data_IF_950711413846
#
_entry.id   IF_950711413846
#
_cell.length_a   1.000
_cell.length_b   1.000
_cell.length_c   1.000
_cell.angle_alpha   90.00
_cell.angle_beta   90.00
_cell.angle_gamma   90.00
#
_symmetry.space_group_name_H-M   'P 1'
#
loop_
_entity.id
_entity.type
_entity.pdbx_description
1 polymer ?
#
# COMPACT_ATOMS: atom_id res chain seq x y z
N UNK A 1 -23.90 -1.73 29.88
CA UNK A 1 -23.05 -2.50 29.07
C UNK A 1 -23.60 -2.38 27.29
N UNK A 2 -24.56 -2.53 26.91
CA UNK A 2 -24.93 -2.79 25.17
C UNK A 2 -24.45 -1.10 24.89
N UNK A 3 -24.79 -0.29 25.15
CA UNK A 3 -24.50 1.11 24.67
C UNK A 3 -22.63 1.24 24.33
N UNK A 4 -21.84 0.70 25.42
CA UNK A 4 -20.42 0.64 25.15
C UNK A 4 -19.75 -0.26 23.71
N UNK A 5 -20.47 -1.11 24.33
CA UNK A 5 -20.32 -2.35 23.04
C UNK A 5 -20.70 -2.17 21.90
N UNK A 6 -21.70 -1.41 21.16
CA UNK A 6 -22.63 -1.33 20.16
C UNK A 6 -20.77 0.67 19.32
N UNK A 7 -20.80 0.99 20.72
CA UNK A 7 -19.85 2.41 19.99
C UNK A 7 -19.10 1.55 19.82
N UNK A 8 -18.08 0.66 20.55
CA UNK A 8 -16.91 0.46 19.90
C UNK A 8 -16.77 -0.63 18.67
N UNK A 9 -18.00 -1.31 18.67
CA UNK A 9 -17.88 -1.89 17.04
C UNK A 9 -18.32 -0.70 15.69
N UNK A 10 -18.92 0.31 15.97
CA UNK A 10 -18.86 1.40 14.82
C UNK A 10 -18.15 1.79 14.40
N UNK A 11 -16.91 1.36 15.80
CA UNK A 11 -15.68 2.64 15.46
C UNK A 11 -14.76 1.47 14.72
N UNK A 12 -14.90 0.30 15.39
CA UNK A 12 -13.86 -0.93 14.34
C UNK A 12 -14.42 -0.97 12.90
N UNK A 13 -15.54 -0.57 12.48
CA UNK A 13 -16.11 -0.57 10.95
C UNK A 13 -15.63 0.77 10.33
N UNK A 14 -15.74 1.29 11.10
CA UNK A 14 -15.55 2.70 10.83
C UNK A 14 -13.97 2.72 10.33
N UNK A 15 -13.06 2.20 11.50
CA UNK A 15 -11.85 2.28 10.98
C UNK A 15 -11.34 1.11 10.43
N UNK A 16 -12.09 0.48 9.95
CA UNK A 16 -11.94 -0.45 8.88
C UNK A 16 -12.45 0.21 7.16
N UNK A 17 -13.60 0.66 7.28
CA UNK A 17 -14.05 1.66 6.14
C UNK A 17 -13.30 2.64 5.53
N UNK A 18 -12.72 3.38 6.53
CA UNK A 18 -11.74 4.41 5.80
C UNK A 18 -10.58 4.40 5.49
N UNK A 19 -9.90 2.98 6.15
CA UNK A 19 -8.67 2.12 5.95
C UNK A 19 -8.79 1.91 4.41
N UNK A 20 -9.91 1.34 4.10
CA UNK A 20 -10.03 0.84 2.79
C UNK A 20 -9.99 2.01 1.74
N UNK A 21 -10.81 2.88 2.00
CA UNK A 21 -10.97 3.93 1.40
C UNK A 21 -9.73 4.20 1.11
N UNK A 22 -9.09 4.90 2.20
CA UNK A 22 -7.37 5.08 2.34
C UNK A 22 -6.91 4.55 1.49
N UNK A 23 -6.79 2.94 1.06
CA UNK A 23 -5.70 1.84 0.29
C UNK A 23 -6.14 1.88 -0.48
N UNK A 24 -7.46 2.42 -1.17
CA UNK A 24 -8.00 1.84 -2.54
C UNK A 24 -7.74 3.25 -3.16
N UNK A 25 -7.78 4.69 -2.47
CA UNK A 25 -7.35 5.81 -3.24
C UNK A 25 -6.16 6.15 -3.20
N UNK A 26 -5.61 5.94 -2.09
CA UNK A 26 -3.77 6.47 -2.03
C UNK A 26 -2.75 5.40 -1.86
N UNK A 27 -2.72 4.06 -1.77
CA UNK A 27 -2.00 3.35 -1.14
C UNK A 27 -0.79 2.19 -2.35
N UNK A 28 -1.77 2.17 -3.65
CA UNK A 28 -0.87 1.57 -4.19
C UNK A 28 -0.74 2.59 -5.82
N UNK A 29 -1.01 3.54 -5.64
CA UNK A 29 -1.30 4.71 -7.09
C UNK A 29 -0.27 4.40 -8.03
N UNK A 30 0.79 4.09 -7.61
CA UNK A 30 1.92 3.92 -8.72
C UNK A 30 1.78 2.78 -9.62
N UNK A 31 1.08 1.76 -9.18
CA UNK A 31 1.05 0.67 -9.93
C UNK A 31 -0.23 1.33 -11.34
N UNK A 32 -0.50 2.27 -11.12
CA UNK A 32 -1.16 3.01 -12.25
C UNK A 32 -0.84 3.80 -13.71
N UNK A 33 0.94 3.72 -13.26
CA UNK A 33 1.63 4.31 -13.86
C UNK A 33 1.47 4.75 -15.41
N UNK A 34 0.96 3.19 -15.71
CA UNK A 34 0.77 3.31 -17.78
C UNK A 34 -0.06 4.44 -18.04
N UNK A 35 -1.03 4.84 -16.94
CA UNK A 35 -2.44 5.92 -17.28
C UNK A 35 -1.81 6.79 -17.10
N UNK A 36 -0.52 7.29 -16.19
CA UNK A 36 0.09 8.53 -15.89
C UNK A 36 0.93 9.06 -16.64
N UNK A 37 1.79 8.08 -17.32
CA UNK A 37 2.35 7.98 -18.78
C UNK A 37 1.75 8.35 -19.76
N UNK A 38 0.87 8.32 -19.98
CA UNK A 38 0.08 8.68 -21.34
C UNK A 38 -0.25 10.16 -20.71
N UNK A 39 -0.75 10.85 -19.88
CA UNK A 39 -0.67 12.06 -20.06
C UNK A 39 0.29 13.05 -19.49
N UNK A 40 1.09 12.44 -19.17
CA UNK A 40 2.95 12.76 -19.22
C UNK A 40 3.20 13.42 -20.27
N UNK A 41 3.24 12.11 -21.55
CA UNK A 41 3.70 12.33 -22.65
C UNK A 41 2.36 13.45 -23.89
N UNK A 42 1.36 13.41 -23.62
CA UNK A 42 0.78 14.73 -24.14
C UNK A 42 1.07 16.19 -23.39
N UNK A 43 1.68 16.19 -21.92
CA UNK A 43 1.97 17.10 -21.65
C UNK A 43 3.39 17.38 -21.43
N UNK A 44 4.28 17.03 -22.63
CA UNK A 44 5.47 17.17 -23.32
C UNK A 44 6.60 16.63 -22.87
N UNK A 45 6.47 16.09 -21.56
CA UNK A 45 7.58 15.51 -20.06
C UNK A 45 8.58 14.69 -21.13
N UNK A 46 9.70 14.69 -20.70
CA UNK A 46 10.45 14.41 -21.58
C UNK A 46 11.05 14.30 -22.82
N UNK A 47 10.17 15.39 -23.27
CA UNK A 47 9.57 15.19 -25.04
C UNK A 47 10.88 15.91 -26.10
N UNK A 48 11.81 16.66 -25.15
CA UNK A 48 13.30 16.63 -25.89
C UNK A 48 13.56 15.61 -26.08
N UNK A 49 13.62 14.18 -25.80
CA UNK A 49 14.27 12.88 -26.23
C UNK A 49 14.26 12.53 -27.46
N UNK A 50 12.71 12.94 -27.90
CA UNK A 50 12.54 12.38 -29.54
C UNK A 50 13.09 13.51 -30.53
N UNK A 51 13.27 12.24 -31.24
CA UNK A 51 14.99 12.77 -32.25
C UNK A 51 13.90 11.95 -33.82
N UNK A 52 14.03 12.91 -35.03
CA UNK A 52 13.57 12.68 -36.03
C UNK A 52 14.52 11.92 -36.52
N UNK A 53 14.11 10.83 -36.92
CA UNK A 53 14.60 9.51 -37.46
C UNK A 53 14.20 9.44 -38.67
N UNK A 54 14.91 8.87 -40.36
CA UNK A 54 14.66 9.04 -41.54
C UNK A 54 14.71 7.37 -41.35
N UNK A 55 13.67 7.07 -41.50
CA UNK A 55 13.01 5.58 -41.86
C UNK A 55 12.42 5.26 -43.07
N UNK A 56 12.45 4.68 -44.10
CA UNK A 56 12.39 4.44 -45.36
C UNK A 56 11.98 5.68 -46.52
N UNK A 57 12.51 6.70 -46.39
CA UNK A 57 12.26 7.97 -46.95
C UNK A 57 11.20 8.83 -46.31
N UNK A 58 10.78 7.99 -45.22
CA UNK A 58 9.72 8.91 -44.22
C UNK A 58 10.22 9.54 -42.87
N UNK A 59 10.21 10.50 -42.70
CA UNK A 59 10.71 11.34 -41.48
C UNK A 59 10.08 10.54 -40.40
N UNK A 60 9.83 9.93 -39.48
CA UNK A 60 9.18 9.18 -38.20
C UNK A 60 10.35 9.68 -36.69
N UNK A 61 9.08 10.77 -36.21
CA UNK A 61 9.19 11.07 -35.03
C UNK A 61 9.68 9.43 -34.21
N UNK A 62 11.11 9.35 -33.41
CA UNK A 62 10.94 7.93 -32.46
C UNK A 62 11.60 8.60 -31.14
N UNK A 63 10.71 8.53 -29.95
CA UNK A 63 10.54 8.56 -29.07
C UNK A 63 11.01 7.62 -28.15
N UNK A 64 12.01 6.70 -28.23
CA UNK A 64 12.35 5.35 -27.39
C UNK A 64 13.39 6.00 -26.13
N UNK A 65 13.90 7.55 -26.34
CA UNK A 65 14.85 7.96 -25.15
C UNK A 65 13.54 8.12 -24.18
N UNK A 66 12.57 8.70 -24.46
CA UNK A 66 11.54 9.36 -23.76
C UNK A 66 10.76 8.17 -22.79
N UNK A 67 10.41 7.20 -23.50
CA UNK A 67 9.96 5.95 -22.97
C UNK A 67 10.92 4.87 -21.79
N UNK A 68 12.39 5.22 -22.38
CA UNK A 68 13.21 4.99 -21.47
C UNK A 68 13.01 5.61 -20.21
N UNK A 69 13.23 6.83 -20.14
CA UNK A 69 13.13 7.73 -18.82
C UNK A 69 11.57 7.23 -18.10
N UNK A 70 10.87 7.32 -19.11
CA UNK A 70 9.54 7.21 -18.16
C UNK A 70 9.34 5.34 -17.67
N UNK A 71 10.01 4.42 -18.17
CA UNK A 71 9.98 2.92 -17.51
C UNK A 71 11.39 2.85 -16.29
N UNK A 72 12.34 4.17 -16.54
CA UNK A 72 13.79 4.10 -15.53
C UNK A 72 13.05 4.47 -13.75
N UNK A 73 12.07 6.11 -14.58
CA UNK A 73 11.37 6.54 -13.12
C UNK A 73 10.54 5.34 -12.24
N UNK A 74 9.51 4.84 -13.38
CA UNK A 74 8.84 3.50 -12.70
C UNK A 74 9.67 2.72 -11.76
N UNK A 75 10.83 2.10 -12.51
CA UNK A 75 11.82 0.89 -12.32
C UNK A 75 12.35 1.30 -10.61
N UNK A 76 12.69 3.09 -10.78
CA UNK A 76 13.23 3.61 -9.40
C UNK A 76 12.20 2.94 -8.08
N UNK A 77 11.33 4.03 -8.69
CA UNK A 77 9.99 4.01 -7.70
C UNK A 77 9.58 2.82 -7.21
N UNK A 78 9.59 1.70 -7.95
CA UNK A 78 8.99 0.55 -7.76
C UNK A 78 10.43 -0.27 -6.69
N UNK A 79 11.38 0.09 -7.02
CA UNK A 79 12.54 -0.55 -5.94
C UNK A 79 12.89 0.18 -5.10
N UNK A 80 12.49 1.68 -5.06
CA UNK A 80 12.81 1.98 -3.16
C UNK A 80 11.46 1.49 -2.63
N UNK A 81 10.30 1.15 -3.18
CA UNK A 81 8.44 0.56 -2.69
C UNK A 81 9.13 -0.30 -2.09
N UNK A 82 9.80 -1.03 -2.53
CA UNK A 82 10.64 -2.88 -1.96
C UNK A 82 11.60 -2.43 -1.04
N UNK A 83 12.55 -1.60 -1.19
CA UNK A 83 14.11 -1.55 -0.44
C UNK A 83 13.16 -0.71 1.08
N UNK A 84 12.46 -0.11 0.77
CA UNK A 84 11.63 0.87 2.13
C UNK A 84 11.00 0.18 3.11
N UNK A 85 10.55 -1.11 2.27
CA UNK A 85 9.47 -2.40 2.97
C UNK A 85 10.34 -2.46 4.78
N UNK A 86 11.70 -2.74 4.76
CA UNK A 86 12.61 -3.09 5.32
C UNK A 86 12.34 -2.06 6.56
N UNK A 87 12.92 -0.95 6.09
CA UNK A 87 13.01 -0.01 7.15
C UNK A 87 11.18 0.54 7.49
N UNK A 88 10.53 0.97 6.85
CA UNK A 88 8.95 1.34 6.98
C UNK A 88 8.65 -0.38 7.74
N UNK A 89 8.83 -1.42 8.03
CA UNK A 89 8.36 -2.14 8.94
C UNK A 89 9.50 -2.10 9.99
N UNK A 90 10.45 -1.71 10.02
CA UNK A 90 11.43 -1.79 11.69
C UNK A 90 10.66 -0.40 11.82
N UNK A 91 10.27 0.81 11.67
CA UNK A 91 9.88 2.02 12.17
C UNK A 91 8.27 1.90 12.68
N UNK A 92 8.05 0.78 12.14
CA UNK A 92 6.19 0.76 12.34
C UNK A 92 6.46 -0.28 14.14
N UNK A 93 7.45 -1.21 14.06
CA UNK A 93 7.44 -1.87 14.94
C UNK A 93 8.20 -1.96 16.25
N UNK A 94 9.09 -0.66 16.36
CA UNK A 94 9.74 0.14 17.08
C UNK A 94 9.26 1.45 17.87
N UNK A 95 8.72 2.58 16.60
CA UNK A 95 8.16 3.74 16.69
C UNK A 95 6.66 3.91 16.80
N UNK A 96 6.08 2.50 16.32
CA UNK A 96 4.25 2.35 16.28
C UNK A 96 3.73 2.99 15.20
N UNK A 97 2.67 2.65 14.99
CA UNK A 97 1.79 3.09 14.20
C UNK A 97 1.69 4.69 13.75
N UNK A 98 1.69 5.40 14.79
CA UNK A 98 1.49 6.97 14.76
C UNK A 98 2.33 7.87 14.23
N UNK A 99 3.79 7.05 14.49
CA UNK A 99 5.26 7.54 13.88
C UNK A 99 5.20 7.38 12.28
N UNK A 100 5.04 5.98 12.08
CA UNK A 100 4.69 5.43 10.87
C UNK A 100 3.65 6.18 9.45
N UNK A 101 2.35 6.24 10.21
CA UNK A 101 1.46 6.71 9.08
C UNK A 101 2.16 8.64 9.02
N UNK A 102 2.39 9.36 10.08
CA UNK A 102 3.06 10.61 9.83
C UNK A 102 4.12 10.90 8.70
N UNK A 103 5.21 9.53 8.86
CA UNK A 103 6.04 9.30 7.79
C UNK A 103 5.67 9.19 6.61
N UNK A 104 4.35 8.55 6.78
CA UNK A 104 3.46 7.79 5.13
C UNK A 104 3.12 9.35 4.66
N UNK A 105 1.98 9.56 5.67
CA UNK A 105 1.57 10.95 4.87
C UNK A 105 2.66 11.79 4.51
N UNK A 106 3.59 12.65 5.06
CA UNK A 106 4.54 13.42 4.81
C UNK A 106 5.23 13.45 3.57
N UNK A 107 5.60 12.03 3.67
CA UNK A 107 6.22 11.35 1.96
C UNK A 107 5.31 11.56 0.69
N UNK A 108 3.96 11.26 1.32
CA UNK A 108 2.97 11.03 0.06
C UNK A 108 2.32 12.34 -0.33
N UNK A 109 2.61 13.74 0.65
CA UNK A 109 2.06 14.60 0.56
C UNK A 109 3.18 15.65 -0.50
N UNK A 110 4.69 15.19 0.21
CA UNK A 110 5.40 15.60 -0.85
C UNK A 110 5.79 15.23 -2.10
N UNK A 111 5.52 14.23 -2.77
CA UNK A 111 5.60 13.61 -3.81
C UNK A 111 4.49 14.02 -4.61
N UNK A 112 3.05 14.00 -4.45
CA UNK A 112 1.94 15.18 -4.78
C UNK A 112 2.26 16.35 -5.23
N UNK A 113 3.19 16.87 -3.77
CA UNK A 113 3.12 18.38 -4.21
C UNK A 113 4.15 18.64 -5.34
N UNK A 114 5.71 17.70 -5.42
CA UNK A 114 6.10 17.94 -6.59
C UNK A 114 5.58 17.08 -8.13
N UNK A 115 4.76 16.13 -7.89
CA UNK A 115 3.99 16.06 -9.27
C UNK A 115 3.27 17.35 -9.57
N UNK A 116 2.66 18.25 -8.82
CA UNK A 116 1.36 19.37 -9.36
C UNK A 116 2.50 20.28 -9.59
N UNK A 117 4.01 20.86 -9.18
CA UNK A 117 4.60 21.80 -9.33
C UNK A 117 5.70 21.56 -10.45
N UNK A 118 5.36 20.03 -11.02
CA UNK A 118 6.22 19.50 -12.42
C UNK A 118 5.92 20.38 -13.26
N UNK A 119 6.75 20.36 -14.44
CA UNK A 119 6.62 20.57 -15.57
C UNK A 119 7.59 20.28 -16.67
N UNK A 120 7.39 20.36 -18.12
CA UNK A 120 7.88 19.63 -19.00
C UNK A 120 9.53 20.12 -18.47
N UNK A 121 9.31 21.35 -18.45
CA UNK A 121 10.76 21.90 -18.39
C UNK A 121 12.10 21.13 -17.24
N UNK A 122 11.23 20.93 -15.72
CA UNK A 122 11.40 20.33 -14.62
C UNK A 122 10.79 18.47 -14.69
N UNK A 123 11.08 18.12 -16.22
CA UNK A 123 11.01 16.60 -15.97
C UNK A 123 11.07 15.56 -15.39
N UNK A 124 12.25 15.86 -14.91
CA UNK A 124 13.31 15.14 -13.90
C UNK A 124 12.64 15.44 -12.22
N UNK A 125 11.97 16.11 -11.83
CA UNK A 125 11.65 15.97 -10.68
C UNK A 125 10.14 14.93 -10.43
N UNK A 126 9.82 14.34 -11.68
CA UNK A 126 8.98 12.76 -11.56
C UNK A 126 9.69 11.86 -11.06
N UNK A 127 10.88 11.79 -11.16
CA UNK A 127 11.89 10.72 -10.64
C UNK A 127 11.83 10.41 -8.74
N UNK A 128 11.64 11.76 -8.07
CA UNK A 128 11.46 11.88 -6.58
C UNK A 128 10.38 11.83 -6.01
N UNK A 129 9.01 12.25 -6.92
CA UNK A 129 8.07 12.29 -6.92
C UNK A 129 7.24 11.07 -6.95
N UNK A 130 7.34 10.44 -8.13
CA UNK A 130 7.07 8.68 -7.97
C UNK A 130 7.49 7.84 -6.94
N UNK A 131 8.94 8.32 -6.58
CA UNK A 131 9.64 7.52 -5.28
C UNK A 131 8.84 7.86 -4.17
N UNK A 132 8.44 8.86 -3.41
CA UNK A 132 7.99 9.04 -2.44
C UNK A 132 6.48 9.33 -2.23
N UNK A 133 5.74 9.15 -3.89
CA UNK A 133 4.54 8.74 -3.71
C UNK A 133 4.44 7.38 -2.96
N UNK A 134 5.29 6.06 -3.88
CA UNK A 134 5.60 4.90 -3.73
C UNK A 134 5.71 4.80 -1.74
N UNK A 135 6.91 5.22 -1.82
CA UNK A 135 7.22 5.03 0.14
C UNK A 135 6.51 5.16 0.48
N UNK A 136 5.38 6.40 0.63
CA UNK A 136 4.34 6.70 1.43
C UNK A 136 2.67 5.70 1.40
N UNK A 137 2.83 5.31 0.19
CA UNK A 137 1.68 4.69 0.11
C UNK A 137 1.94 3.03 0.56
N UNK A 138 2.82 2.37 0.68
CA UNK A 138 3.25 1.51 1.29
C UNK A 138 2.92 1.81 2.94
N UNK A 139 3.30 2.14 3.37
CA UNK A 139 3.05 2.75 4.80
C UNK A 139 1.80 2.81 5.11
N UNK A 140 1.12 3.14 4.42
CA UNK A 140 -0.69 3.35 4.05
C UNK A 140 -0.94 1.81 4.33
N UNK A 141 -0.42 0.98 3.17
CA UNK A 141 -0.92 -0.35 3.49
C UNK A 141 -0.30 -1.24 4.98
N UNK A 142 0.65 -1.04 5.27
CA UNK A 142 1.30 -1.35 6.42
C UNK A 142 0.81 -1.13 7.65
N UNK A 143 0.38 0.44 7.95
CA UNK A 143 -0.58 0.62 8.87
C UNK A 143 -1.46 -0.14 8.94
N UNK A 144 -2.12 0.08 8.01
CA UNK A 144 -4.10 -0.70 8.19
C UNK A 144 -3.94 -2.21 7.73
N UNK A 145 -3.02 -3.12 7.37
CA UNK A 145 -3.09 -4.08 7.55
C UNK A 145 -3.58 -5.10 9.15
N UNK A 146 -2.76 -3.96 10.02
CA UNK A 146 -2.85 -4.53 11.71
C UNK A 146 -4.64 -4.50 11.96
N UNK A 147 -5.18 -3.56 11.31
CA UNK A 147 -6.78 -3.70 11.49
C UNK A 147 -6.97 -4.72 11.35
N UNK A 148 -6.87 -5.54 10.50
CA UNK A 148 -7.59 -6.73 10.62
C UNK A 148 -7.52 -7.46 11.87
N UNK A 149 -7.11 -7.71 12.88
CA UNK A 149 -6.53 -8.05 14.23
C UNK A 149 -7.93 -7.11 14.70
N UNK A 150 -8.57 -6.39 14.58
CA UNK A 150 -9.54 -6.15 15.39
C UNK A 150 -10.98 -7.20 14.94
N UNK A 151 -10.86 -7.82 13.76
CA UNK A 151 -12.10 -8.98 13.62
C UNK A 151 -11.93 -10.15 13.76
N UNK A 152 -10.94 -10.74 14.47
CA UNK A 152 -10.79 -11.91 15.13
C UNK A 152 -10.65 -12.67 13.96
N UNK A 153 -12.08 -13.78 14.09
CA UNK A 153 -12.21 -14.55 13.06
C UNK A 153 -11.95 -14.90 11.59
N UNK A 154 -12.67 -13.05 11.57
CA UNK A 154 -11.93 -12.77 9.61
C UNK A 154 -11.33 -11.96 9.57
N UNK A 155 -10.39 -12.03 10.31
CA UNK A 155 -8.48 -11.29 10.29
C UNK A 155 -8.16 -12.06 8.76
N UNK A 156 -7.77 -12.70 8.35
CA UNK A 156 -7.28 -12.75 6.76
C UNK A 156 -8.24 -12.58 5.63
N UNK A 157 -9.29 -12.29 5.86
CA UNK A 157 -10.54 -11.44 5.14
C UNK A 157 -10.37 -10.43 4.97
N UNK A 158 -10.20 -9.66 6.10
CA UNK A 158 -9.90 -8.12 6.64
C UNK A 158 -8.52 -7.45 5.83
N UNK A 159 -7.44 -8.57 6.38
CA UNK A 159 -5.84 -7.87 5.22
C UNK A 159 -5.87 -8.25 3.69
N UNK A 160 -6.59 -9.49 3.48
CA UNK A 160 -6.54 -9.54 1.91
C UNK A 160 -7.48 -8.69 1.49
N UNK A 161 -8.78 -8.05 1.82
CA UNK A 161 -8.96 -6.68 1.62
C UNK A 161 -8.17 -5.86 1.44
N UNK A 162 -7.62 -5.50 2.21
CA UNK A 162 -6.95 -4.31 2.20
C UNK A 162 -5.63 -4.45 1.30
N UNK A 163 -5.07 -5.69 0.51
CA UNK A 163 -4.15 -6.08 0.18
C UNK A 163 -4.47 -5.56 -1.86
N UNK A 164 -6.10 -6.10 -1.67
CA UNK A 164 -7.25 -5.91 -3.04
C UNK A 164 -7.53 -4.54 -3.03
N UNK A 165 -7.64 -3.72 -1.95
CA UNK A 165 -7.70 -2.44 -1.92
C UNK A 165 -6.16 -1.86 -2.58
N UNK A 166 -5.58 -1.94 -1.68
CA UNK A 166 -3.74 -1.86 -2.51
C UNK A 166 -4.00 -1.98 -4.30
N UNK A 167 -3.91 -3.14 -4.55
CA UNK A 167 -4.05 -3.13 -5.79
C UNK A 167 -5.23 -2.33 -6.85
N UNK A 168 -5.93 -2.33 -6.07
CA UNK A 168 -6.99 -1.42 -7.03
C UNK A 168 -6.49 -0.17 -7.41
N UNK A 169 -5.75 0.29 -6.14
CA UNK A 169 -5.42 2.12 -6.14
C UNK A 169 -4.79 2.52 -7.65
N UNK A 170 -4.18 1.24 -8.03
CA UNK A 170 -4.09 1.99 -9.31
C UNK A 170 -4.56 2.93 -10.25
N UNK A 171 -5.54 2.39 -9.80
CA UNK A 171 -7.22 3.32 -10.31
C UNK A 171 -7.11 4.70 -10.26
N UNK A 172 -6.10 5.31 -9.43
CA UNK A 172 -6.12 6.96 -8.93
C UNK A 172 -5.47 7.25 -10.20
N UNK A 173 -4.80 7.33 -10.89
CA UNK A 173 -4.17 7.38 -11.94
C UNK A 173 -4.77 7.09 -13.18
N UNK A 174 -5.34 6.52 -13.19
CA UNK A 174 -6.78 5.93 -14.23
C UNK A 174 -7.49 7.18 -13.90
N UNK A 175 -8.34 7.44 -13.24
CA UNK A 175 -9.27 8.58 -12.67
C UNK A 175 -8.76 9.79 -12.65
N UNK A 176 -7.09 9.89 -12.86
CA UNK A 176 -6.73 11.31 -13.22
C UNK A 176 -6.24 11.62 -14.50
N UNK A 177 -6.16 10.49 -15.51
CA UNK A 177 -6.40 10.02 -17.14
C UNK A 177 -7.59 10.80 -17.37
N UNK A 178 -8.72 10.22 -17.26
CA UNK A 178 -10.08 10.68 -17.65
C UNK A 178 -10.08 11.95 -16.75
N UNK A 179 -10.17 12.58 -15.89
CA UNK A 179 -10.09 13.87 -15.55
C UNK A 179 -9.58 15.00 -16.52
N UNK A 180 -8.23 14.49 -16.65
CA UNK A 180 -7.33 15.18 -17.82
C UNK A 180 -8.01 15.39 -18.62
N UNK A 181 -8.50 13.88 -19.85
CA UNK A 181 -9.45 13.83 -20.82
C UNK A 181 -10.20 15.02 -21.04
N UNK A 182 -11.22 15.22 -19.80
CA UNK A 182 -12.61 16.32 -19.45
C UNK A 182 -11.59 17.68 -19.67
N UNK A 183 -10.99 17.86 -19.68
CA UNK A 183 -10.15 19.48 -19.40
C UNK A 183 -9.40 19.51 -17.94
N UNK A 184 -9.65 18.62 -16.78
CA UNK A 184 -9.11 19.33 -15.48
C UNK A 184 -7.42 19.37 -15.79
N UNK A 185 -6.85 20.19 -15.25
CA UNK A 185 -5.68 20.26 -15.42
C UNK A 185 -4.83 19.48 -14.58
N UNK A 186 -3.13 18.94 -15.08
CA UNK A 186 -2.57 17.78 -13.75
C UNK A 186 -2.35 18.35 -12.78
N UNK A 187 -1.81 19.28 -12.90
CA UNK A 187 -1.68 20.46 -11.76
C UNK A 187 -2.90 20.55 -10.43
N UNK A 188 -3.96 20.98 -10.85
CA UNK A 188 -5.57 20.96 -10.22
C UNK A 188 -5.44 19.03 -9.68
N UNK A 189 -5.06 18.25 -10.37
CA UNK A 189 -5.69 17.33 -9.72
C UNK A 189 -4.69 16.94 -8.76
N UNK A 190 -3.23 16.63 -9.13
CA UNK A 190 -2.27 16.65 -7.59
C UNK A 190 -2.48 17.18 -6.65
N UNK A 191 -2.84 18.91 -6.89
CA UNK A 191 -3.29 19.46 -5.75
C UNK A 191 -4.52 19.10 -5.05
N UNK A 192 -5.12 18.85 -5.70
CA UNK A 192 -6.58 17.85 -5.12
C UNK A 192 -5.85 16.73 -4.28
N UNK A 193 -5.15 16.03 -4.84
CA UNK A 193 -4.69 14.48 -3.68
C UNK A 193 -3.86 15.18 -2.86
N UNK A 194 -2.78 15.69 -2.60
CA UNK A 194 -2.26 16.74 -1.25
C UNK A 194 -3.29 17.35 -0.62
N UNK A 195 -3.96 17.79 -0.95
CA UNK A 195 -5.52 18.15 0.05
C UNK A 195 -6.35 16.80 0.58
N UNK A 196 -6.17 15.84 0.03
CA UNK A 196 -6.88 15.05 0.92
C UNK A 196 -5.62 14.44 1.92
N UNK A 197 -4.89 14.49 1.99
CA UNK A 197 -3.87 14.84 2.97
C UNK A 197 -4.52 14.88 4.81
N UNK A 198 -5.49 16.00 4.41
CA UNK A 198 -5.85 16.38 5.63
C UNK A 198 -6.43 15.16 6.66
N UNK A 199 -7.33 14.56 5.10
CA UNK A 199 -7.81 13.14 5.74
C UNK A 199 -7.35 11.82 6.34
N UNK A 200 -5.98 11.62 5.88
CA UNK A 200 -5.51 10.87 6.39
C UNK A 200 -4.53 11.19 7.60
N UNK A 201 -4.76 12.81 8.01
CA UNK A 201 -4.02 13.34 9.73
C UNK A 201 -5.34 12.96 10.46
N UNK A 202 -6.47 13.30 10.36
CA UNK A 202 -7.38 13.08 11.05
C UNK A 202 -7.87 11.30 11.34
N UNK A 203 -8.12 10.47 10.48
CA UNK A 203 -8.04 9.23 10.71
C UNK A 203 -6.59 8.64 11.47
N UNK A 204 -5.88 9.01 11.45
CA UNK A 204 -4.36 8.65 11.86
C UNK A 204 -4.69 8.73 13.57
N UNK A 205 -5.25 10.43 14.20
CA UNK A 205 -5.36 10.46 15.30
C UNK A 205 -6.64 9.97 15.76
N UNK A 206 -7.94 10.03 15.20
CA UNK A 206 -9.17 9.93 15.71
C UNK A 206 -9.17 8.20 15.78
N UNK A 207 -8.74 7.52 14.64
CA UNK A 207 -9.32 6.20 14.45
C UNK A 207 -8.12 5.38 14.23
N UNK A 208 -6.94 5.67 14.65
CA UNK A 208 -5.75 4.49 14.67
C UNK A 208 -4.98 4.13 16.44
N UNK A 209 -4.61 3.29 16.33
CA UNK A 209 -3.93 3.34 18.14
C UNK A 209 -2.19 3.93 17.40
N UNK A 210 -1.62 4.51 18.61
CA UNK A 210 -0.68 5.07 19.26
C UNK A 210 0.76 4.04 18.42
N UNK A 211 0.13 2.62 18.91
CA UNK A 211 1.43 1.75 18.34
C UNK A 211 0.88 0.76 18.19
N UNK A 212 0.31 -0.35 18.34
CA UNK A 212 0.03 -1.27 17.58
C UNK A 212 -1.49 -1.87 17.82
N UNK A 213 -2.13 -2.43 17.28
CA UNK A 213 -3.39 -3.38 17.68
C UNK A 213 -3.08 -4.55 18.36
N UNK A 214 -2.79 -5.70 19.60
CA UNK A 214 -3.14 -6.40 19.63
C UNK A 214 -3.76 -7.81 19.14
N UNK A 215 -2.80 -8.92 19.00
CA UNK A 215 -3.31 -9.78 18.76
C UNK A 215 -3.17 -11.51 19.39
N UNK A 216 -3.95 -11.48 20.22
CA UNK A 216 -5.39 -11.51 20.51
C UNK A 216 -5.73 -10.24 21.37
N UNK A 217 -7.21 -10.02 20.86
CA UNK A 217 -7.47 -8.72 21.40
C UNK A 217 -7.24 -8.57 22.90
N UNK A 218 -7.27 -8.13 24.16
CA UNK A 218 -7.56 -8.03 25.26
C UNK A 218 -8.89 -7.16 25.42
N UNK A 219 -9.78 -7.79 26.63
CA UNK A 219 -10.82 -7.24 27.40
C UNK A 219 -10.63 -5.73 27.07
N UNK A 220 -11.98 -4.79 26.60
CA UNK A 220 -12.31 -3.77 26.48
C UNK A 220 -11.03 -2.96 25.62
N UNK A 221 -10.54 -3.60 25.36
CA UNK A 221 -9.12 -2.34 24.39
C UNK A 221 -10.26 -1.22 23.47
N UNK A 222 -9.26 -0.23 23.70
CA UNK A 222 -10.25 0.91 23.18
C UNK A 222 -8.82 1.80 22.15
N UNK A 223 -8.99 2.13 21.26
CA UNK A 223 -7.69 3.77 20.53
C UNK A 223 -8.14 4.43 20.41
N UNK A 224 -7.15 5.54 19.78
CA UNK A 224 -7.84 6.97 19.19
C UNK A 224 -8.50 8.17 20.69
N UNK A 225 -8.19 9.08 20.02
CA UNK A 225 -8.79 10.38 20.51
C UNK A 225 -9.80 9.72 21.46
N UNK A 226 -10.34 9.54 22.98
CA UNK A 226 -11.33 9.77 23.39
C UNK A 226 -11.48 10.87 23.39
N UNK A 227 -12.73 11.70 23.09
CA UNK A 227 -13.03 12.83 23.61
C UNK A 227 -14.01 12.90 24.87
N UNK A 228 -13.08 12.52 25.95
CA UNK A 228 -14.36 12.35 27.14
C UNK A 228 -13.49 12.04 28.30
N UNK A 229 -13.92 12.48 29.46
CA UNK A 229 -13.24 12.35 30.51
C UNK A 229 -13.46 10.52 30.88
N UNK A 230 -12.19 9.78 31.15
CA UNK A 230 -12.50 8.40 31.66
C UNK A 230 -10.97 8.20 32.11
N UNK A 231 -10.58 8.00 33.18
CA UNK A 231 -9.61 7.71 34.06
C UNK A 231 -8.44 7.32 32.76
N UNK A 232 -7.63 8.03 32.77
CA UNK A 232 -5.98 7.38 32.80
C UNK A 232 -5.67 6.11 33.50
N UNK A 233 -6.01 5.04 32.79
CA UNK A 233 -5.38 3.91 33.21
C UNK A 233 -3.96 3.81 32.62
N UNK A 234 -2.85 4.66 33.68
CA UNK A 234 -1.41 4.44 33.37
C UNK A 234 -1.01 3.33 33.25
N UNK A 235 -0.72 2.78 31.74
CA UNK A 235 0.45 2.16 32.38
C UNK A 235 1.72 2.64 31.66
N UNK A 236 2.18 3.40 32.56
CA UNK A 236 3.61 4.01 32.29
C UNK A 236 4.71 2.85 32.38
N UNK A 237 5.37 2.90 30.84
CA UNK A 237 6.25 2.58 30.93
C UNK A 237 7.13 3.22 31.68
N UNK A 238 8.06 3.14 32.60
CA UNK A 238 9.33 3.82 33.39
C UNK A 238 10.45 3.03 32.92
N UNK A 239 11.41 3.09 31.87
CA UNK A 239 12.35 2.51 31.95
C UNK A 239 13.36 3.04 33.66
N UNK A 240 13.75 1.67 33.92
CA UNK A 240 15.70 1.94 34.55
C UNK A 240 15.54 0.90 35.44
N UNK A 241 15.42 -0.50 35.58
CA UNK A 241 16.70 -1.16 36.41
C UNK A 241 16.80 -2.77 36.09
N UNK A 242 17.82 -3.12 35.55
CA UNK A 242 17.42 -4.66 35.39
C UNK A 242 16.86 -6.23 35.94
N UNK A 243 16.06 -7.23 35.11
CA UNK A 243 16.15 -8.20 35.94
C UNK A 243 16.13 -8.27 38.01
N UNK A 244 14.81 -9.03 37.84
CA UNK A 244 14.86 -10.14 38.63
C UNK A 244 13.27 -10.34 38.97
N UNK A 245 13.39 -12.14 38.63
CA UNK A 245 12.00 -12.56 39.00
C UNK A 245 10.96 -12.29 40.39
N UNK A 246 9.90 -12.42 40.24
CA UNK A 246 8.71 -12.53 41.01
C UNK A 246 7.54 -12.25 40.64
N UNK A 247 6.49 -13.71 40.03
CA UNK A 247 5.05 -13.32 39.51
C UNK A 247 4.55 -15.12 40.21
N UNK A 248 4.17 -15.08 41.78
CA UNK A 248 3.81 -15.84 42.42
C UNK A 248 2.20 -15.89 41.93
N UNK A 249 1.92 -16.53 40.93
CA UNK A 249 0.85 -17.72 40.08
C UNK A 249 -0.51 -17.21 41.05
N UNK A 250 -1.76 -17.28 40.61
CA UNK A 250 -2.26 -17.93 40.02
C UNK A 250 -3.33 -19.03 38.49
N UNK A 251 -2.75 -19.99 38.21
CA UNK A 251 -3.65 -20.76 37.11
C UNK A 251 -4.32 -20.55 36.10
N UNK A 252 -3.24 -19.96 34.88
CA UNK A 252 -4.06 -21.50 34.02
C UNK A 252 -2.40 -22.06 33.22
N UNK A 253 -2.08 -23.30 33.63
CA UNK A 253 -0.97 -23.88 33.51
C UNK A 253 -1.52 -25.01 32.23
N UNK A 254 -1.17 -24.98 30.97
CA UNK A 254 -1.12 -25.87 29.78
C UNK A 254 -0.89 -25.29 28.43
N UNK A 255 -0.57 -24.20 28.62
CA UNK A 255 0.05 -24.23 27.07
C UNK A 255 1.34 -24.04 26.92
N UNK A 256 2.03 -24.71 25.98
CA UNK A 256 3.37 -24.79 25.61
C UNK A 256 3.79 -22.88 25.37
N UNK A 257 4.69 -22.43 26.34
CA UNK A 257 5.11 -21.21 25.67
C UNK A 257 6.16 -21.60 24.25
N UNK A 258 5.42 -21.14 23.41
CA UNK A 258 5.95 -21.33 21.93
C UNK A 258 7.18 -20.17 22.15
N UNK A 259 8.37 -21.23 21.74
CA UNK A 259 9.58 -20.31 22.39
C UNK A 259 9.29 -19.61 20.70
N UNK A 260 9.27 -18.35 20.80
CA UNK A 260 9.47 -17.66 19.16
C UNK A 260 10.70 -17.43 18.75
N UNK A 261 10.65 -18.24 17.56
CA UNK A 261 11.78 -18.25 16.93
C UNK A 261 12.70 -16.99 16.56
N UNK A 262 13.97 -16.98 16.34
CA UNK A 262 14.96 -15.90 16.53
C UNK A 262 14.31 -15.06 15.12
N UNK A 263 14.92 -14.15 14.86
CA UNK A 263 14.78 -13.18 13.50
C UNK A 263 15.62 -14.52 12.19
N UNK A 264 17.25 -14.47 12.99
CA UNK A 264 17.99 -15.21 11.86
C UNK A 264 17.35 -16.28 11.96
N UNK A 265 16.91 -17.30 12.58
CA UNK A 265 16.10 -18.75 12.50
C UNK A 265 15.29 -18.68 11.29
N UNK A 266 14.43 -17.28 11.20
CA UNK A 266 13.68 -17.34 10.22
C UNK A 266 13.86 -17.12 8.94
N UNK A 267 14.76 -16.16 8.82
CA UNK A 267 15.62 -15.62 7.47
C UNK A 267 16.30 -16.73 7.03
N UNK A 268 16.62 -17.55 7.67
CA UNK A 268 17.97 -18.65 7.17
C UNK A 268 16.57 -19.61 6.85
N UNK A 269 15.71 -19.80 7.12
CA UNK A 269 14.76 -20.93 6.75
C UNK A 269 14.58 -21.09 5.44
N UNK A 270 14.60 -22.46 5.35
CA UNK A 270 14.20 -22.85 3.58
C UNK A 270 13.24 -22.51 2.89
N UNK A 271 11.50 -22.44 3.82
CA UNK A 271 11.16 -22.42 3.55
C UNK A 271 10.83 -20.56 3.31
N UNK A 272 11.34 -20.20 4.12
CA UNK A 272 11.55 -17.98 3.64
C UNK A 272 11.59 -17.99 2.65
N UNK A 273 13.45 -18.70 2.24
CA UNK A 273 14.17 -18.70 1.30
C UNK A 273 13.61 -18.93 -0.16
N UNK A 274 13.02 -19.55 -0.28
CA UNK A 274 12.18 -20.24 -1.17
C UNK A 274 10.92 -19.51 -1.81
N UNK A 275 10.22 -19.30 -0.49
CA UNK A 275 8.69 -18.37 -0.55
C UNK A 275 9.23 -16.83 -1.10
N UNK A 276 10.42 -16.23 -0.68
CA UNK A 276 11.36 -15.10 -0.98
C UNK A 276 11.73 -15.05 -2.71
N UNK A 277 12.31 -16.06 -2.81
CA UNK A 277 13.07 -16.27 -4.43
C UNK A 277 11.65 -16.03 -5.38
N UNK A 278 10.61 -17.05 -4.92
CA UNK A 278 9.03 -17.21 -5.67
C UNK A 278 8.83 -15.21 -5.97
N UNK A 279 7.95 -14.81 -4.78
CA UNK A 279 7.55 -13.70 -4.64
C UNK A 279 8.35 -12.56 -5.54
N UNK A 280 10.06 -12.90 -5.29
CA UNK A 280 10.92 -11.97 -5.71
C UNK A 280 10.81 -11.76 -7.36
N UNK A 281 10.60 -13.48 -8.08
CA UNK A 281 10.66 -13.32 -9.51
C UNK A 281 8.88 -13.03 -9.84
N UNK A 282 7.65 -13.30 -8.81
CA UNK A 282 6.74 -13.10 -9.46
C UNK A 282 6.55 -11.22 -9.28
N UNK A 283 7.00 -10.93 -8.71
CA UNK A 283 7.03 -9.03 -8.21
C UNK A 283 8.11 -8.49 -9.45
N UNK A 284 9.16 -8.99 -9.70
CA UNK A 284 10.21 -8.52 -11.13
C UNK A 284 9.34 -8.65 -12.21
N UNK A 285 8.72 -9.76 -12.53
CA UNK A 285 7.62 -9.84 -13.59
C UNK A 285 6.10 -8.94 -13.88
N UNK A 286 6.06 -8.70 -12.47
CA UNK A 286 4.54 -7.80 -12.56
C UNK A 286 5.34 -6.15 -12.73
N UNK A 287 6.51 -5.79 -12.47
CA UNK A 287 6.70 -4.21 -12.43
C UNK A 287 7.69 -4.57 -14.15
N UNK A 288 7.73 -5.44 -14.70
CA UNK A 288 8.41 -5.80 -15.69
C UNK A 288 7.42 -5.28 -16.74
N UNK A 289 6.02 -6.06 -16.77
CA UNK A 289 5.18 -5.93 -17.30
C UNK A 289 4.40 -3.91 -17.19
N UNK A 290 4.09 -3.81 -15.93
CA UNK A 290 3.81 -2.41 -16.02
C UNK A 290 4.29 -1.25 -16.41
N UNK A 291 6.34 -1.42 -16.10
CA UNK A 291 6.97 -0.21 -16.86
C UNK A 291 7.12 -0.05 -18.44
N UNK A 292 7.11 -1.68 -18.95
CA UNK A 292 6.99 -1.66 -20.35
C UNK A 292 5.76 -1.68 -21.05
N UNK A 293 4.22 -1.32 -20.43
CA UNK A 293 2.94 -1.74 -21.06
C UNK A 293 3.36 -0.77 -22.35
N UNK A 294 3.39 0.70 -22.14
CA UNK A 294 3.13 1.55 -23.40
C UNK A 294 3.67 1.47 -24.45
N UNK A 295 5.54 1.25 -24.14
CA UNK A 295 6.49 1.15 -25.44
C UNK A 295 5.88 -0.50 -25.91
N UNK A 296 5.39 -1.27 -25.19
CA UNK A 296 4.58 -2.31 -25.69
C UNK A 296 3.31 -2.26 -26.81
N UNK A 297 2.69 -1.48 -26.05
CA UNK A 297 1.23 -1.23 -27.44
C UNK A 297 1.97 -0.36 -28.43
N UNK A 298 2.53 0.55 -27.84
CA UNK A 298 2.83 1.36 -29.13
C UNK A 298 3.37 0.43 -30.20
N UNK A 299 4.19 -0.90 -29.86
CA UNK A 299 4.77 -1.17 -30.94
C UNK A 299 3.85 -2.30 -31.52
N UNK A 300 3.00 -2.66 -30.39
CA UNK A 300 1.75 -3.44 -31.11
C UNK A 300 0.32 -3.50 -31.77
N UNK A 301 0.53 -1.92 -32.07
CA UNK A 301 -0.33 -0.84 -32.36
C UNK A 301 -0.23 -0.28 -33.98
N UNK A 302 1.09 -0.78 -34.27
CA UNK A 302 1.66 0.27 -35.00
C UNK A 302 1.77 1.80 -35.00
N UNK A 303 1.51 2.42 -33.83
CA UNK A 303 1.34 3.59 -32.97
C UNK A 303 0.29 4.68 -33.14
N UNK A 304 -1.05 3.68 -33.49
CA UNK A 304 -2.03 4.17 -33.33
C UNK A 304 -2.82 5.09 -31.90
N UNK A 305 -2.49 6.15 -31.50
CA UNK A 305 -2.89 6.21 -30.53
C UNK A 305 -4.38 6.17 -29.57
N UNK A 306 -5.43 5.46 -30.62
CA UNK A 306 -7.21 5.55 -29.92
C UNK A 306 -6.95 3.91 -29.55
N UNK A 307 -5.74 3.18 -29.83
CA UNK A 307 -5.77 1.57 -29.93
C UNK A 307 -5.28 1.56 -28.39
N UNK A 308 -4.05 2.16 -28.35
CA UNK A 308 -3.07 2.39 -27.35
C UNK A 308 -4.02 2.43 -25.78
N UNK A 309 -4.78 3.82 -26.50
CA UNK A 309 -5.39 4.36 -24.78
C UNK A 309 -6.23 3.23 -24.71
N UNK A 310 -7.27 2.80 -25.29
CA UNK A 310 -8.09 1.82 -25.15
C UNK A 310 -7.63 0.55 -24.60
N UNK A 311 -6.75 0.29 -24.76
CA UNK A 311 -6.00 -1.03 -23.81
C UNK A 311 -5.20 -0.67 -23.12
N UNK A 312 -4.92 0.70 -22.43
CA UNK A 312 -4.44 1.01 -21.03
C UNK A 312 -5.50 1.74 -20.66
N UNK A 313 -6.91 1.50 -20.95
CA UNK A 313 -8.13 1.78 -20.27
C UNK A 313 -8.47 0.24 -19.55
N UNK A 314 -8.15 -0.90 -20.76
CA UNK A 314 -9.06 -1.76 -20.43
C UNK A 314 -7.85 -2.31 -19.09
N UNK A 315 -6.73 -2.44 -19.19
CA UNK A 315 -5.80 -3.02 -18.55
C UNK A 315 -5.77 -2.03 -17.14
N UNK A 316 -5.84 -1.06 -17.33
CA UNK A 316 -6.17 0.03 -15.45
C UNK A 316 -8.10 -0.22 -15.14
N UNK A 317 -9.01 -1.23 -15.73
CA UNK A 317 -9.79 -1.46 -15.28
C UNK A 317 -9.81 -2.97 -14.60
N UNK A 318 -9.03 -3.98 -15.37
CA UNK A 318 -8.79 -5.21 -14.94
C UNK A 318 -8.08 -4.98 -13.53
N UNK A 319 -7.15 -3.78 -13.01
CA UNK A 319 -6.74 -3.58 -12.06
C UNK A 319 -7.18 -3.06 -10.52
N UNK A 320 -8.78 -2.52 -10.82
CA UNK A 320 -9.20 -2.10 -10.02
C UNK A 320 -10.28 -3.11 -9.55
N UNK A 321 -10.06 -4.40 -10.13
CA UNK A 321 -11.24 -5.47 -9.66
C UNK A 321 -10.25 -6.26 -8.55
N UNK A 322 -8.84 -5.40 -7.95
CA UNK A 322 -8.31 -5.80 -7.39
C UNK A 322 -9.26 -6.98 -6.12
N UNK A 323 -9.53 -5.54 -5.47
CA UNK A 323 -10.82 -5.66 -4.36
C UNK A 323 -11.75 -6.20 -4.23
N UNK A 324 -12.12 -6.56 -5.20
CA UNK A 324 -13.35 -7.91 -5.81
C UNK A 324 -12.26 -9.64 -5.50
N UNK A 325 -11.69 -9.71 -6.32
CA UNK A 325 -11.10 -11.02 -6.37
C UNK A 325 -10.18 -10.84 -4.92
N UNK A 326 -9.51 -10.35 -4.42
CA UNK A 326 -8.44 -10.43 -3.30
C UNK A 326 -8.95 -11.40 -1.89
N UNK A 327 -10.51 -11.16 -1.45
CA UNK A 327 -11.06 -11.67 -0.51
C UNK A 327 -11.29 -12.92 -0.63
N UNK A 328 -11.51 -13.38 -1.54
CA UNK A 328 -11.96 -14.78 -1.37
C UNK A 328 -10.58 -15.92 -0.93
N UNK A 329 -9.39 -15.11 -1.29
CA UNK A 329 -8.16 -15.76 -0.37
C UNK A 329 -8.41 -15.74 1.10
N UNK A 330 -8.74 -14.77 1.66
CA UNK A 330 -8.89 -14.72 3.03
C UNK A 330 -10.06 -15.14 3.33
N UNK A 331 -11.00 -15.33 2.77
CA UNK A 331 -12.32 -16.25 3.24
C UNK A 331 -11.84 -17.83 3.37
N UNK A 332 -11.19 -18.52 2.32
CA UNK A 332 -10.40 -19.59 2.09
C UNK A 332 -9.90 -20.03 3.46
N UNK A 333 -8.89 -19.28 3.75
CA UNK A 333 -7.37 -19.16 4.87
C UNK A 333 -8.48 -19.37 6.50
N UNK A 334 -9.41 -18.34 6.17
CA UNK A 334 -10.12 -18.12 7.51
C UNK A 334 -11.55 -19.38 7.89
N UNK A 335 -11.77 -19.52 6.51
CA UNK A 335 -12.40 -21.02 6.64
C UNK A 335 -11.74 -22.12 6.77
N UNK A 336 -10.33 -22.28 6.60
CA UNK A 336 -9.25 -23.15 6.97
C UNK A 336 -9.23 -23.63 8.49
N UNK A 337 -8.59 -22.55 8.98
CA UNK A 337 -8.14 -21.97 10.60
C UNK A 337 -9.79 -22.00 11.17
N UNK A 338 -10.73 -21.00 10.68
CA UNK A 338 -11.73 -22.04 11.61
C UNK A 338 -12.61 -23.41 11.87
N UNK A 339 -12.20 -24.32 11.25
CA UNK A 339 -12.08 -25.54 10.96
C UNK A 339 -10.77 -26.22 11.39
N UNK A 340 -10.13 -25.83 12.87
CA UNK A 340 -9.46 -26.29 13.84
C UNK A 340 -9.56 -27.60 14.19
N UNK A 341 -9.14 -28.47 13.61
CA UNK A 341 -9.73 -29.99 13.92
C UNK A 341 -10.82 -30.40 14.43
N UNK A 342 -11.95 -31.67 14.21
CA UNK A 342 -12.46 -32.00 15.54
C UNK A 342 -11.30 -32.99 16.03
N UNK A 343 -11.47 -32.73 17.11
CA UNK A 343 -10.92 -33.53 18.91
C UNK A 343 -11.26 -34.96 18.29
N UNK A 344 -9.82 -35.69 17.63
CA UNK A 344 -10.06 -37.42 17.53
C UNK A 344 -9.60 -37.98 15.91
N UNK A 345 -9.25 -37.01 15.06
CA UNK A 345 -8.31 -38.32 14.02
C UNK A 345 -6.94 -38.27 14.69
N UNK A 346 -6.78 -39.24 14.88
CA UNK A 346 -5.48 -40.18 16.15
C UNK A 346 -4.85 -40.51 14.83
N UNK A 347 -3.41 -40.27 14.52
CA UNK A 347 -2.05 -40.91 13.89
C UNK A 347 -2.31 -41.93 13.38
N UNK A 348 -2.13 -42.16 12.07
CA UNK A 348 -1.80 -43.34 11.31
C UNK A 348 -0.52 -43.16 10.32
#
# INVERSE_FOLDING_TARGET
MAGFQNSLAVRHWLTFATGLVECLCFAGAVFGWASLVFVLQREGYFGSLCVNTTANATEVLDCSGQDEQFSLVFTIASFVNNFLSLPNGFIFDHFGTTVARLLGICLYTMGTLMFAFSTSALSILVFPALTLVAGGGILFLITNIQVGNLFGVHRSTVITLYNGAFDSSSGLFFVIKLSYECGVSLRAAFLFISACSVFHVIRTFFLMPKRFIPYPLPEHYTYGISCGKSKSSKVTANSNTPMTEETTTMHDKDAPVKQEKTLRECVLSRFFLFHLLWLSVMQLRHYLFIGTLNPMLQGLSAGDPSLVGQYINAFAITQMCGVLCAPWNGLIIDRHKGKTRAAGSNDK
#
